data_IF_992257670108
#
_entry.id   IF_992257670108
#
_cell.length_a   1.000
_cell.length_b   1.000
_cell.length_c   1.000
_cell.angle_alpha   90.00
_cell.angle_beta   90.00
_cell.angle_gamma   90.00
#
_symmetry.space_group_name_H-M   'P 1'
#
loop_
_entity.id
_entity.type
_entity.pdbx_description
1 polymer ?
#
# COMPACT_ATOMS: atom_id res chain seq x y z
N UNK A 1 43.97 21.06 9.13
CA UNK A 1 44.28 19.44 9.26
C UNK A 1 43.57 18.92 10.35
N UNK A 2 43.01 17.74 9.63
CA UNK A 2 42.49 16.49 10.09
C UNK A 2 42.39 16.12 11.84
N UNK A 3 40.64 15.85 11.57
CA UNK A 3 40.60 15.45 12.37
C UNK A 3 40.33 13.45 12.01
N UNK A 4 40.87 12.97 12.46
CA UNK A 4 40.71 11.33 12.58
C UNK A 4 39.92 11.08 12.70
N UNK A 5 38.61 9.59 11.60
CA UNK A 5 38.02 9.32 12.21
C UNK A 5 38.34 7.99 12.34
N UNK A 6 37.85 7.50 13.33
CA UNK A 6 38.61 5.78 13.56
C UNK A 6 37.50 5.07 13.01
N UNK A 7 38.44 4.03 12.38
CA UNK A 7 37.95 2.63 12.21
C UNK A 7 37.59 1.56 12.85
N UNK A 8 36.59 0.75 12.57
CA UNK A 8 35.69 -0.22 13.08
C UNK A 8 35.00 -1.06 12.02
N UNK A 9 35.37 -2.04 11.35
CA UNK A 9 34.88 -2.90 10.57
C UNK A 9 33.84 -4.02 11.54
N UNK A 10 32.62 -4.63 10.86
CA UNK A 10 31.73 -5.57 11.17
C UNK A 10 31.68 -6.39 10.24
N UNK A 11 32.64 -7.65 10.29
CA UNK A 11 32.98 -8.68 9.79
C UNK A 11 31.57 -9.10 9.88
N UNK A 12 30.37 -9.47 8.88
CA UNK A 12 29.43 -10.57 9.34
C UNK A 12 29.34 -11.99 7.83
N UNK A 13 29.70 -13.24 8.77
CA UNK A 13 30.18 -13.98 8.54
C UNK A 13 29.08 -14.98 7.48
N UNK A 14 29.54 -15.00 6.19
CA UNK A 14 28.97 -16.25 5.03
C UNK A 14 28.52 -17.77 5.87
N UNK A 15 27.57 -17.71 6.19
CA UNK A 15 26.57 -19.35 5.80
C UNK A 15 26.25 -19.95 4.40
N UNK A 16 26.99 -20.98 4.34
CA UNK A 16 26.86 -21.16 3.05
C UNK A 16 26.06 -22.84 3.23
N UNK A 17 24.58 -22.97 2.70
CA UNK A 17 23.87 -23.80 2.61
C UNK A 17 24.09 -25.00 1.90
N UNK A 18 24.78 -25.96 2.20
CA UNK A 18 24.82 -26.83 1.21
C UNK A 18 23.78 -28.17 0.79
N UNK A 19 23.41 -27.64 -0.07
CA UNK A 19 22.12 -28.95 -1.19
C UNK A 19 22.98 -30.04 -1.29
N UNK A 20 22.37 -31.28 -0.20
CA UNK A 20 22.56 -32.89 -1.00
C UNK A 20 21.70 -33.36 -0.56
N UNK A 21 20.86 -33.97 -1.31
CA UNK A 21 20.44 -35.25 -0.51
C UNK A 21 18.95 -36.29 -0.97
N UNK A 22 18.98 -36.73 -2.21
CA UNK A 22 17.29 -37.53 -3.03
C UNK A 22 17.64 -38.83 -2.26
N UNK A 23 16.45 -39.16 -2.54
CA UNK A 23 15.74 -41.15 -2.76
C UNK A 23 15.60 -41.46 -0.76
N UNK A 24 14.29 -41.67 -0.57
CA UNK A 24 13.64 -42.97 -1.20
C UNK A 24 12.22 -43.81 -0.45
N UNK A 25 11.82 -44.24 -1.60
CA UNK A 25 10.25 -45.10 -1.56
C UNK A 25 10.08 -45.53 -0.52
N UNK A 26 9.22 -46.11 0.65
CA UNK A 26 8.68 -47.35 1.13
C UNK A 26 6.68 -47.00 1.82
N UNK A 27 6.27 -47.33 1.45
CA UNK A 27 4.51 -47.56 1.55
C UNK A 27 4.11 -48.13 2.87
N UNK A 28 2.72 -47.69 2.93
CA UNK A 28 1.63 -48.95 4.43
C UNK A 28 0.99 -47.46 5.50
N UNK A 29 -0.14 -47.82 5.49
CA UNK A 29 -1.02 -48.33 5.66
C UNK A 29 -2.78 -47.22 5.62
N UNK A 30 -3.57 -47.56 5.00
CA UNK A 30 -4.87 -48.34 5.11
C UNK A 30 -5.32 -48.17 6.25
N UNK A 31 -7.08 -47.61 6.10
CA UNK A 31 -7.96 -48.25 6.94
C UNK A 31 -8.62 -47.02 7.82
N UNK A 32 -9.22 -46.12 7.94
CA UNK A 32 -10.76 -46.09 9.27
C UNK A 32 -10.35 -45.72 10.24
N UNK A 33 -11.50 -44.95 10.65
CA UNK A 33 -13.39 -44.92 10.55
C UNK A 33 -13.32 -43.80 11.28
N UNK A 34 -15.07 -43.61 10.57
CA UNK A 34 -15.83 -42.39 10.81
C UNK A 34 -16.44 -42.49 12.23
N UNK A 35 -17.15 -40.91 12.76
CA UNK A 35 -17.93 -40.80 13.31
C UNK A 35 -18.02 -39.38 13.82
N UNK A 36 -18.92 -38.36 13.38
CA UNK A 36 -20.53 -38.38 13.18
C UNK A 36 -20.87 -37.64 13.74
N UNK A 37 -22.13 -37.18 12.65
CA UNK A 37 -23.11 -36.28 12.89
C UNK A 37 -23.50 -35.14 14.27
N UNK A 38 -24.24 -34.06 13.84
CA UNK A 38 -25.23 -33.80 13.43
C UNK A 38 -26.08 -32.29 14.03
N UNK A 39 -26.67 -31.42 13.19
CA UNK A 39 -27.70 -30.40 13.21
C UNK A 39 -27.80 -29.10 12.84
N UNK A 40 -28.22 -29.09 11.26
CA UNK A 40 -29.24 -29.13 10.88
C UNK A 40 -30.11 -27.31 11.67
N UNK A 41 -30.47 -26.57 10.65
CA UNK A 41 -31.47 -26.08 10.42
C UNK A 41 -32.27 -24.94 11.82
N UNK A 42 -31.79 -23.69 11.33
CA UNK A 42 -33.26 -22.25 11.25
C UNK A 42 -33.30 -21.36 10.07
N UNK A 43 -34.15 -21.46 9.25
CA UNK A 43 -34.45 -20.78 8.51
C UNK A 43 -34.90 -19.35 8.77
N UNK A 44 -35.12 -18.19 7.81
CA UNK A 44 -36.29 -17.24 7.62
C UNK A 44 -35.64 -15.93 8.00
N UNK A 45 -35.20 -15.11 7.11
CA UNK A 45 -35.88 -14.30 5.98
C UNK A 45 -36.91 -13.06 6.46
N UNK A 46 -35.88 -11.63 6.18
CA UNK A 46 -36.93 -10.97 5.54
C UNK A 46 -36.15 -9.11 5.08
N UNK A 47 -36.05 -9.12 4.04
CA UNK A 47 -36.16 -7.97 3.22
C UNK A 47 -36.49 -6.31 4.51
N UNK A 48 -35.39 -5.70 3.61
CA UNK A 48 -35.87 -4.31 3.34
C UNK A 48 -34.97 -3.83 2.56
N UNK A 49 -35.74 -3.15 0.63
CA UNK A 49 -35.13 -2.79 0.47
C UNK A 49 -35.39 -1.77 0.49
N UNK A 50 -34.15 -0.54 0.33
CA UNK A 50 -34.48 0.80 0.10
C UNK A 50 -33.54 0.60 -1.52
N UNK A 51 -34.51 0.90 -2.71
CA UNK A 51 -34.51 1.69 -3.65
C UNK A 51 -34.55 3.00 -3.54
N UNK A 52 -33.37 3.76 -4.02
CA UNK A 52 -33.89 4.83 -4.68
C UNK A 52 -32.64 6.25 -4.40
N UNK A 53 -31.90 6.54 -5.19
CA UNK A 53 -31.74 7.83 -5.48
C UNK A 53 -30.37 8.33 -5.11
N UNK A 54 -29.31 8.74 -5.96
CA UNK A 54 -29.08 10.09 -7.09
C UNK A 54 -27.69 9.86 -8.11
N UNK A 55 -27.82 9.90 -9.04
CA UNK A 55 -27.05 10.23 -10.14
C UNK A 55 -26.42 11.45 -9.37
N UNK A 56 -25.61 12.17 -8.94
CA UNK A 56 -24.95 13.15 -9.04
C UNK A 56 -23.55 13.02 -9.60
N UNK A 57 -23.59 12.56 -10.87
CA UNK A 57 -22.29 12.96 -11.82
C UNK A 57 -22.21 14.50 -11.37
N UNK A 58 -21.60 14.92 -10.08
CA UNK A 58 -21.13 16.50 -10.45
C UNK A 58 -19.48 16.13 -10.76
N UNK A 59 -18.98 16.83 -12.07
CA UNK A 59 -17.57 17.32 -12.01
C UNK A 59 -16.97 17.74 -11.14
N UNK A 60 -16.81 18.20 -10.15
CA UNK A 60 -16.09 18.47 -8.94
C UNK A 60 -14.46 18.66 -9.09
N UNK A 61 -15.03 19.25 -10.52
CA UNK A 61 -13.02 20.51 -10.96
C UNK A 61 -13.08 21.37 -10.18
N UNK A 62 -12.93 21.59 -8.56
CA UNK A 62 -11.93 22.14 -7.90
C UNK A 62 -10.79 22.21 -9.10
N UNK A 63 -9.64 23.10 -9.08
CA UNK A 63 -8.32 23.14 -9.49
C UNK A 63 -7.33 22.20 -8.84
N UNK A 64 -7.75 21.27 -8.66
CA UNK A 64 -6.99 19.65 -8.57
C UNK A 64 -5.87 19.85 -9.64
N UNK A 65 -4.63 20.22 -9.74
CA UNK A 65 -4.08 20.00 -10.14
C UNK A 65 -3.57 18.37 -9.98
N UNK A 66 -3.55 17.16 -10.49
CA UNK A 66 -3.44 16.24 -10.15
C UNK A 66 -1.93 15.35 -9.91
N UNK A 67 -1.43 16.58 -8.97
CA UNK A 67 -0.20 15.98 -8.20
C UNK A 67 0.08 14.40 -8.35
N UNK A 68 0.56 13.43 -9.32
CA UNK A 68 0.60 12.38 -9.15
C UNK A 68 2.24 12.07 -9.15
N UNK A 69 2.38 10.88 -9.45
CA UNK A 69 3.67 10.72 -9.94
C UNK A 69 4.16 11.22 -11.25
N UNK A 70 3.51 11.31 -12.02
CA UNK A 70 4.08 11.92 -13.25
C UNK A 70 3.88 13.57 -13.54
N UNK A 71 4.02 14.19 -12.54
CA UNK A 71 3.75 15.68 -12.14
C UNK A 71 5.24 16.20 -12.30
N UNK A 72 5.02 17.56 -12.68
CA UNK A 72 6.85 17.97 -13.31
C UNK A 72 6.64 19.25 -12.02
N UNK A 73 7.29 18.72 -10.47
CA UNK A 73 7.17 20.13 -9.92
C UNK A 73 8.16 21.35 -10.30
N UNK A 74 7.57 22.50 -10.35
CA UNK A 74 8.24 23.63 -11.03
C UNK A 74 8.91 24.67 -9.31
N UNK A 75 8.14 24.05 -8.63
CA UNK A 75 8.15 25.21 -7.19
C UNK A 75 8.10 24.36 -5.87
N UNK A 76 8.00 24.68 -4.33
CA UNK A 76 7.84 24.36 -3.38
C UNK A 76 6.16 23.67 -3.10
N UNK A 77 4.76 24.65 -3.69
CA UNK A 77 4.16 24.46 -3.67
C UNK A 77 3.51 23.55 -4.40
N UNK A 78 4.52 22.77 -5.45
CA UNK A 78 3.74 21.62 -6.35
C UNK A 78 4.00 20.30 -5.27
N UNK A 79 4.85 20.22 -4.58
CA UNK A 79 6.00 19.44 -3.41
C UNK A 79 4.63 19.18 -2.32
N UNK A 80 4.51 20.51 -1.76
CA UNK A 80 3.49 20.35 -0.50
C UNK A 80 1.99 19.87 -1.28
N UNK A 81 1.30 19.80 -2.94
CA UNK A 81 0.86 19.15 -3.08
C UNK A 81 0.67 17.96 -3.70
N UNK A 82 1.74 17.31 -3.80
CA UNK A 82 2.31 16.32 -4.03
C UNK A 82 2.08 15.14 -2.54
N UNK A 83 2.61 16.01 -1.62
CA UNK A 83 2.39 15.70 -0.25
C UNK A 83 1.01 15.30 -0.23
N UNK A 84 0.21 16.31 0.05
CA UNK A 84 -1.38 15.83 -0.04
C UNK A 84 -1.62 15.09 -1.08
N UNK A 85 -1.30 14.78 -2.33
CA UNK A 85 -1.92 13.69 -3.22
C UNK A 85 -1.16 12.58 -2.31
N UNK A 86 -0.41 12.26 -2.31
CA UNK A 86 0.36 10.87 -1.25
C UNK A 86 -0.69 10.51 -0.52
N UNK A 87 -1.32 11.50 0.72
CA UNK A 87 -1.91 11.72 2.00
C UNK A 87 -3.41 11.32 1.32
N UNK A 88 -3.83 12.10 0.44
CA UNK A 88 -5.10 11.67 0.12
C UNK A 88 -5.92 12.57 0.75
N UNK A 89 -7.49 12.41 0.24
CA UNK A 89 -8.62 13.04 0.79
C UNK A 89 -9.42 12.06 1.72
N UNK A 90 -9.48 12.93 2.60
CA UNK A 90 -10.47 12.50 3.85
C UNK A 90 -11.37 13.12 4.22
N UNK A 91 -12.11 13.78 2.89
CA UNK A 91 -13.35 13.94 3.29
C UNK A 91 -14.39 13.13 2.50
N UNK A 92 -13.38 11.70 1.65
CA UNK A 92 -14.30 11.26 0.94
C UNK A 92 -14.75 9.46 2.06
N UNK A 93 -14.76 10.18 2.98
CA UNK A 93 -14.97 9.13 4.52
C UNK A 93 -13.83 7.93 4.51
N UNK A 94 -14.42 6.73 4.75
CA UNK A 94 -13.29 5.83 5.14
C UNK A 94 -12.29 5.37 4.35
N UNK A 95 -12.19 5.97 2.67
CA UNK A 95 -11.61 5.66 2.02
C UNK A 95 -10.57 6.91 1.15
N UNK A 96 -9.81 7.13 1.37
CA UNK A 96 -9.05 8.23 1.28
C UNK A 96 -8.80 9.14 0.05
N UNK A 97 -9.56 8.23 -1.05
CA UNK A 97 -9.13 8.19 -2.53
C UNK A 97 -8.36 7.35 -3.10
N UNK A 98 -7.75 6.55 -4.07
CA UNK A 98 -6.74 5.45 -4.69
C UNK A 98 -6.74 6.25 -6.46
N UNK A 99 -7.31 7.29 -6.94
CA UNK A 99 -6.65 7.23 -8.13
C UNK A 99 -5.43 7.38 -8.49
N UNK A 100 -4.78 8.16 -7.59
CA UNK A 100 -3.64 8.63 -8.08
C UNK A 100 -2.38 7.69 -7.67
N UNK A 101 -3.04 6.45 -6.84
CA UNK A 101 -1.96 5.56 -6.73
C UNK A 101 -2.61 4.16 -6.83
N UNK A 102 -3.73 4.40 -7.92
CA UNK A 102 -3.98 2.86 -8.17
C UNK A 102 -3.55 1.89 -9.18
N UNK A 103 -2.47 2.45 -10.00
CA UNK A 103 -1.54 1.67 -10.53
C UNK A 103 -0.73 0.97 -9.97
N UNK A 104 0.11 0.95 -8.63
CA UNK A 104 1.04 0.85 -7.50
C UNK A 104 -0.28 0.11 -6.92
N UNK A 105 -1.42 -0.15 -6.64
CA UNK A 105 -2.17 -0.93 -5.56
C UNK A 105 -2.73 -2.13 -6.49
N UNK A 106 -3.06 -2.08 -7.68
CA UNK A 106 -3.10 -2.93 -8.46
C UNK A 106 -1.94 -4.25 -9.01
N UNK A 107 -0.58 -3.26 -9.41
CA UNK A 107 0.80 -4.28 -8.94
C UNK A 107 0.66 -4.82 -8.07
N UNK A 108 1.24 -4.57 -7.00
CA UNK A 108 1.64 -4.43 -5.83
C UNK A 108 0.41 -6.10 -5.10
N UNK A 109 -0.51 -5.27 -4.82
CA UNK A 109 -1.25 -6.21 -4.30
C UNK A 109 -2.24 -7.18 -4.97
N UNK A 110 -2.22 -7.50 -6.75
CA UNK A 110 -2.75 -8.31 -7.24
C UNK A 110 -3.93 -8.22 -7.18
N UNK A 111 -5.04 -7.61 -7.05
CA UNK A 111 -6.71 -8.01 -6.78
C UNK A 111 -6.68 -6.60 -7.75
N UNK A 112 -8.12 -6.99 -8.29
CA UNK A 112 -8.76 -5.54 -8.97
C UNK A 112 -8.99 -4.31 -7.90
N UNK A 113 -9.20 -3.09 -8.95
CA UNK A 113 -9.79 -2.01 -7.75
C UNK A 113 -11.21 -2.25 -7.58
N UNK A 114 -12.34 -3.13 -8.12
CA UNK A 114 -13.50 -2.95 -7.61
C UNK A 114 -13.26 -4.56 -6.30
N UNK A 115 -12.16 -5.51 -6.55
CA UNK A 115 -12.02 -6.21 -5.47
C UNK A 115 -11.66 -5.86 -4.40
N UNK A 116 -10.56 -4.77 -4.50
CA UNK A 116 -9.98 -3.72 -2.98
C UNK A 116 -11.23 -3.23 -1.96
N UNK A 117 -12.00 -2.60 -3.79
CA UNK A 117 -13.29 -1.28 -3.07
C UNK A 117 -14.07 -2.43 -2.20
N UNK A 118 -14.62 -3.45 -2.45
CA UNK A 118 -15.65 -4.67 -1.70
C UNK A 118 -15.08 -4.43 -0.24
N UNK A 119 -13.98 -5.06 -0.43
CA UNK A 119 -12.95 -5.27 0.93
C UNK A 119 -13.02 -3.77 1.71
N UNK A 120 -12.85 -2.75 1.13
CA UNK A 120 -13.01 -1.56 1.97
C UNK A 120 -14.18 -0.98 2.20
N UNK A 121 -15.33 -1.67 1.78
CA UNK A 121 -16.76 -1.49 2.29
C UNK A 121 -17.08 -2.33 3.55
N UNK A 122 -16.00 -3.18 3.24
CA UNK A 122 -16.56 -4.21 4.60
C UNK A 122 -15.33 -3.55 5.91
N UNK A 123 -14.90 -2.64 5.42
CA UNK A 123 -13.99 -2.32 6.98
C UNK A 123 -12.60 -2.48 6.73
N UNK A 124 -12.13 -2.57 5.78
CA UNK A 124 -10.69 -2.86 5.29
C UNK A 124 -9.83 -1.51 5.43
N UNK A 125 -8.54 -1.66 5.85
CA UNK A 125 -7.83 -0.56 5.15
C UNK A 125 -7.20 -1.20 3.97
N UNK A 126 -5.94 -0.43 3.71
CA UNK A 126 -5.05 -0.76 2.33
C UNK A 126 -3.76 -1.63 3.62
N UNK A 127 -3.48 -1.64 4.64
CA UNK A 127 -2.63 -2.47 5.54
C UNK A 127 -3.10 -4.01 5.79
N UNK A 128 -4.47 -3.80 5.81
CA UNK A 128 -5.31 -5.32 6.48
C UNK A 128 -5.55 -5.71 4.90
N UNK A 129 -5.94 -4.86 4.26
CA UNK A 129 -5.96 -5.75 2.87
C UNK A 129 -4.57 -6.65 2.34
N UNK A 130 -3.23 -6.12 1.98
CA UNK A 130 -1.83 -6.27 2.23
C UNK A 130 -1.85 -7.52 3.01
N UNK A 131 -1.89 -7.40 4.19
CA UNK A 131 -1.93 -8.32 4.95
C UNK A 131 -2.48 -9.72 4.81
N UNK A 132 -4.01 -9.49 4.77
CA UNK A 132 -4.49 -10.84 4.01
C UNK A 132 -4.14 -11.69 2.64
N UNK A 133 -3.67 -10.50 2.08
CA UNK A 133 -3.22 -11.16 0.71
C UNK A 133 -1.62 -11.60 0.65
N UNK A 134 -1.09 -11.87 2.51
CA UNK A 134 0.10 -12.19 2.63
C UNK A 134 1.25 -10.98 2.05
N UNK A 135 0.90 -10.02 1.65
CA UNK A 135 1.96 -8.88 1.51
C UNK A 135 1.99 -7.61 2.92
N UNK A 136 3.43 -7.44 2.84
CA UNK A 136 3.52 -6.52 4.19
C UNK A 136 3.61 -5.56 4.05
N UNK A 137 3.16 -4.89 4.85
CA UNK A 137 1.92 -3.22 4.75
C UNK A 137 3.04 -2.19 4.02
N UNK A 138 4.35 -2.60 4.70
CA UNK A 138 5.22 -1.71 4.24
C UNK A 138 6.04 -1.81 2.71
N UNK A 139 5.66 -2.99 2.55
CA UNK A 139 5.90 -3.32 0.98
C UNK A 139 5.07 -2.37 0.16
N UNK A 140 3.85 -2.45 0.82
CA UNK A 140 3.25 -1.48 -0.10
C UNK A 140 3.67 -0.21 0.08
N UNK A 141 4.31 0.27 0.67
CA UNK A 141 4.34 1.71 1.31
C UNK A 141 5.39 2.16 0.80
N UNK A 142 6.59 0.99 0.69
CA UNK A 142 7.47 1.50 -0.14
C UNK A 142 7.49 1.77 -1.65
N UNK A 143 6.47 0.69 -2.43
CA UNK A 143 6.45 0.85 -3.35
C UNK A 143 5.53 2.47 -3.88
N UNK A 144 4.33 2.52 -3.20
CA UNK A 144 3.92 3.77 -3.29
C UNK A 144 5.11 5.04 -2.83
N UNK A 145 5.91 5.00 -2.15
CA UNK A 145 6.95 5.68 -1.71
C UNK A 145 8.03 5.79 -3.47
N UNK A 146 8.67 5.02 -3.80
CA UNK A 146 9.20 4.60 -4.87
C UNK A 146 8.91 5.17 -6.22
N UNK A 147 6.97 5.66 -6.49
CA UNK A 147 6.69 5.96 -7.75
C UNK A 147 6.60 7.63 -7.47
N UNK A 148 6.36 7.68 -6.46
CA UNK A 148 6.08 9.39 -5.78
C UNK A 148 7.74 9.91 -5.98
N UNK A 149 8.65 9.34 -5.63
CA UNK A 149 10.01 10.08 -4.98
C UNK A 149 10.51 10.61 -6.47
N UNK A 150 10.30 10.13 -7.84
CA UNK A 150 11.33 10.47 -8.95
C UNK A 150 10.61 11.99 -8.89
N UNK A 151 9.31 13.09 -8.64
CA UNK A 151 9.19 14.00 -8.19
C UNK A 151 9.78 15.22 -7.36
N UNK A 152 10.06 14.42 -6.39
CA UNK A 152 11.40 14.87 -5.40
C UNK A 152 13.08 15.04 -6.07
N UNK A 153 13.07 13.79 -6.55
CA UNK A 153 14.34 13.53 -6.83
C UNK A 153 14.94 14.93 -8.40
N UNK A 154 13.95 14.96 -8.87
CA UNK A 154 13.53 16.24 -10.20
C UNK A 154 13.75 17.29 -9.96
N UNK A 155 12.74 17.84 -8.91
CA UNK A 155 12.88 19.28 -8.67
C UNK A 155 14.54 19.39 -7.39
N UNK A 156 15.11 18.56 -6.84
CA UNK A 156 16.44 18.60 -6.40
C UNK A 156 17.52 18.78 -7.37
N UNK A 157 17.19 17.88 -8.69
CA UNK A 157 18.37 18.13 -9.26
C UNK A 157 17.81 19.05 -10.29
N UNK A 158 16.94 20.03 -10.33
CA UNK A 158 17.14 21.28 -11.38
C UNK A 158 17.09 22.32 -10.28
N UNK A 159 17.58 22.01 -8.73
CA UNK A 159 17.94 23.25 -7.82
C UNK A 159 16.62 23.76 -7.75
N UNK A 160 15.36 23.81 -7.75
CA UNK A 160 14.27 24.31 -7.13
C UNK A 160 14.29 23.80 -5.42
N UNK A 161 14.95 22.92 -4.92
CA UNK A 161 14.73 22.36 -3.94
C UNK A 161 16.57 22.34 -3.34
N UNK A 162 16.81 22.43 -2.07
CA UNK A 162 18.14 21.58 -1.49
C UNK A 162 18.36 20.16 -1.05
N UNK A 163 19.35 19.62 -1.02
CA UNK A 163 19.01 18.30 -0.97
C UNK A 163 18.72 17.95 0.83
N UNK A 164 18.92 19.19 1.76
CA UNK A 164 18.11 18.76 2.77
C UNK A 164 16.45 18.99 3.22
N UNK A 165 15.99 19.50 2.14
CA UNK A 165 14.56 19.77 1.77
C UNK A 165 14.05 18.51 1.03
N UNK A 166 14.76 18.12 0.02
CA UNK A 166 14.44 16.75 -0.64
C UNK A 166 14.01 15.61 0.38
N UNK A 167 15.36 15.67 0.80
CA UNK A 167 15.20 14.70 2.37
C UNK A 167 13.58 14.71 3.65
N UNK A 168 13.58 16.24 3.47
CA UNK A 168 12.43 16.46 4.43
C UNK A 168 11.23 16.11 3.32
N UNK A 169 11.54 15.88 2.20
CA UNK A 169 9.94 15.64 1.50
C UNK A 169 10.06 14.36 1.52
N UNK A 170 11.19 13.53 1.14
CA UNK A 170 10.92 12.05 1.08
C UNK A 170 10.86 11.53 2.34
N UNK A 171 10.77 12.04 3.64
CA UNK A 171 10.26 11.61 4.65
C UNK A 171 9.18 12.26 4.81
N UNK A 172 8.04 13.35 4.90
CA UNK A 172 7.11 13.63 4.61
C UNK A 172 6.13 12.99 3.32
N UNK A 173 6.94 12.43 2.51
CA UNK A 173 6.17 11.21 2.15
C UNK A 173 5.82 9.89 2.23
N UNK A 174 6.93 9.26 2.76
CA UNK A 174 6.64 8.19 3.44
C UNK A 174 5.78 8.01 4.77
N UNK A 175 5.68 9.56 5.39
CA UNK A 175 4.50 9.29 6.32
C UNK A 175 3.38 10.00 6.15
N UNK A 176 3.07 10.40 4.60
CA UNK A 176 1.62 10.58 4.38
C UNK A 176 1.75 9.19 3.67
N UNK A 177 2.04 8.05 3.05
CA UNK A 177 1.53 7.20 2.89
C UNK A 177 1.70 5.94 3.60
N UNK A 178 2.25 5.90 5.02
CA UNK A 178 2.07 5.42 6.46
C UNK A 178 0.37 5.55 6.73
N UNK A 179 0.29 6.92 6.84
CA UNK A 179 -0.84 7.20 7.25
C UNK A 179 -2.29 7.19 6.37
N UNK A 180 -1.92 7.05 5.12
CA UNK A 180 -2.96 6.91 4.08
C UNK A 180 -2.90 4.90 4.51
N UNK A 181 -1.93 4.35 4.13
CA UNK A 181 -1.87 2.73 4.18
C UNK A 181 -2.94 2.21 5.57
N UNK A 182 -2.84 2.81 6.77
CA UNK A 182 -3.54 2.43 7.75
C UNK A 182 -4.49 3.45 8.73
N UNK A 183 -4.88 3.80 7.19
CA UNK A 183 -6.21 5.21 7.67
C UNK A 183 -7.30 4.06 8.52
N UNK A 184 -7.60 4.99 9.46
CA UNK A 184 -8.75 4.03 10.32
C UNK A 184 -9.72 5.26 9.94
N UNK A 185 -10.75 5.38 9.00
CA UNK A 185 -12.25 6.20 8.90
C UNK A 185 -13.21 5.80 9.77
#
# INVERSE_FOLDING_TARGET
MNIKKALATATIALAAFTLVGCTAVAATDTASTESSTSSTETTESSTTETSSEDTSAAPAGGPGGEAGADTVATSTADLDALIETALGDASLGIHRGHQPIESVLDEVLGITHAELHARMDAGQNLAAVATDLGIDPQTLIDALVADFAPVIEQAQADGIITDDQAADYMAQLEEAFTERVNYEG
#
